data_IF_453614583662
#
_entry.id   IF_453614583662
#
_cell.length_a   1.000
_cell.length_b   1.000
_cell.length_c   1.000
_cell.angle_alpha   90.00
_cell.angle_beta   90.00
_cell.angle_gamma   90.00
#
_symmetry.space_group_name_H-M   'P 1'
#
loop_
_entity.id
_entity.type
_entity.pdbx_description
1 polymer ?
#
# COMPACT_ATOMS: atom_id res chain seq x y z
N UNK A 1 14.33 71.14 -38.29
CA UNK A 1 13.63 69.63 -38.48
C UNK A 1 14.79 68.71 -37.56
N UNK A 2 14.37 68.35 -35.98
CA UNK A 2 14.91 67.02 -35.80
C UNK A 2 13.62 65.75 -35.89
N UNK A 3 14.06 64.70 -36.13
CA UNK A 3 13.07 63.60 -36.29
C UNK A 3 13.33 63.13 -34.97
N UNK A 4 12.91 62.59 -34.02
CA UNK A 4 12.65 61.50 -32.96
C UNK A 4 12.34 60.68 -33.56
N UNK A 5 13.39 59.00 -33.70
CA UNK A 5 13.19 57.90 -33.65
C UNK A 5 12.59 57.12 -32.86
N UNK A 6 11.07 57.11 -32.73
CA UNK A 6 10.04 56.07 -31.86
C UNK A 6 11.30 54.77 -31.67
N UNK A 7 12.02 54.37 -30.28
CA UNK A 7 12.50 52.85 -30.25
C UNK A 7 11.02 51.99 -29.61
N UNK A 8 10.39 50.90 -30.29
CA UNK A 8 9.54 50.25 -29.99
C UNK A 8 10.60 49.33 -29.32
N UNK A 9 10.21 49.34 -27.87
CA UNK A 9 10.71 47.72 -27.40
C UNK A 9 9.61 47.05 -27.20
N UNK A 10 9.30 45.73 -28.11
CA UNK A 10 8.70 44.83 -27.64
C UNK A 10 8.61 44.21 -26.46
N UNK A 11 8.26 43.86 -25.35
CA UNK A 11 8.66 43.37 -24.28
C UNK A 11 8.19 41.75 -24.67
N UNK A 12 8.17 41.37 -25.08
CA UNK A 12 7.25 39.51 -24.75
C UNK A 12 7.66 39.13 -23.32
N UNK A 13 6.36 38.94 -22.85
CA UNK A 13 5.96 38.78 -21.76
C UNK A 13 5.78 36.83 -21.98
N UNK A 14 7.24 35.82 -21.70
CA UNK A 14 6.73 34.25 -22.21
C UNK A 14 6.00 34.18 -20.65
N UNK A 15 4.61 34.37 -20.34
CA UNK A 15 3.77 33.86 -19.63
C UNK A 15 4.41 32.02 -19.90
N UNK A 16 5.47 31.54 -18.67
CA UNK A 16 5.66 29.87 -18.92
C UNK A 16 4.48 29.54 -17.70
N UNK A 17 3.06 29.33 -18.07
CA UNK A 17 2.24 28.52 -17.04
C UNK A 17 2.99 27.40 -16.90
N UNK A 18 4.18 27.29 -16.00
CA UNK A 18 4.47 25.94 -15.40
C UNK A 18 2.81 25.49 -14.50
N UNK A 19 2.57 24.93 -15.31
CA UNK A 19 1.46 24.24 -14.63
C UNK A 19 1.45 23.96 -12.69
N UNK A 20 1.66 24.57 -11.71
CA UNK A 20 1.82 24.56 -10.94
C UNK A 20 1.16 23.57 -10.35
N UNK A 21 2.18 22.27 -10.16
CA UNK A 21 1.46 20.98 -9.32
C UNK A 21 1.09 21.12 -7.61
N UNK A 22 -0.44 21.38 -7.66
CA UNK A 22 -0.54 21.77 -6.28
C UNK A 22 -0.30 19.99 -5.32
N UNK A 23 -0.24 19.14 -5.54
CA UNK A 23 0.06 17.66 -5.36
C UNK A 23 -1.01 18.11 -4.18
N UNK A 24 -1.79 18.76 -3.62
CA UNK A 24 -2.86 18.69 -2.53
C UNK A 24 -3.98 17.45 -3.21
N UNK A 25 -4.24 16.41 -2.59
CA UNK A 25 -5.69 15.48 -2.96
C UNK A 25 -6.87 16.69 -3.65
N UNK A 26 -6.98 15.94 -4.55
CA UNK A 26 -8.30 17.20 -4.86
C UNK A 26 -9.78 16.77 -3.60
N UNK A 27 -9.67 15.61 -3.49
CA UNK A 27 -10.27 15.09 -2.22
C UNK A 27 -9.83 14.81 -0.94
N UNK A 28 -9.78 15.05 0.10
CA UNK A 28 -9.63 14.35 1.69
C UNK A 28 -11.01 13.98 2.46
N UNK A 29 -11.72 13.34 2.97
CA UNK A 29 -12.56 12.71 3.50
C UNK A 29 -12.28 13.80 4.90
N UNK A 30 -11.45 13.94 5.64
CA UNK A 30 -11.10 14.19 6.91
C UNK A 30 -11.16 12.85 7.51
N UNK A 31 -11.15 12.65 9.29
CA UNK A 31 -11.31 11.85 10.04
C UNK A 31 -12.33 11.22 10.67
N UNK A 32 -13.06 9.96 9.42
CA UNK A 32 -14.60 9.44 10.07
C UNK A 32 -14.10 8.14 10.76
N UNK A 33 -14.83 7.89 11.99
CA UNK A 33 -14.68 6.70 12.82
C UNK A 33 -15.07 5.41 11.79
N UNK A 34 -14.48 4.38 12.51
CA UNK A 34 -14.60 2.96 11.86
C UNK A 34 -14.37 2.08 12.88
N UNK A 35 -15.06 0.96 13.15
CA UNK A 35 -14.74 0.04 14.10
C UNK A 35 -15.17 -1.58 13.52
N UNK A 36 -13.98 -2.47 14.02
CA UNK A 36 -14.05 -3.65 13.83
C UNK A 36 -15.01 -4.72 14.77
N UNK A 37 -15.36 -5.44 14.35
CA UNK A 37 -16.10 -6.58 15.07
C UNK A 37 -17.38 -5.77 15.52
N UNK A 38 -17.73 -4.58 14.29
CA UNK A 38 -19.48 -3.98 14.76
C UNK A 38 -19.69 -3.70 13.77
N UNK A 39 -21.43 -3.13 13.69
CA UNK A 39 -22.34 -3.22 12.34
C UNK A 39 -21.77 -1.47 11.22
N UNK A 40 -20.15 -0.76 12.66
CA UNK A 40 -19.88 -0.33 11.38
C UNK A 40 -18.45 -0.52 11.37
N UNK A 41 -18.34 -1.28 10.48
CA UNK A 41 -16.95 -2.04 9.87
C UNK A 41 -17.11 -1.43 8.53
N UNK A 42 -17.84 -0.49 7.96
CA UNK A 42 -17.65 -0.74 6.54
C UNK A 42 -18.12 0.76 6.24
N UNK A 43 -17.54 1.68 5.55
CA UNK A 43 -17.48 2.79 5.33
C UNK A 43 -16.99 3.21 3.74
N UNK A 44 -18.41 3.87 3.28
CA UNK A 44 -18.57 4.28 1.69
C UNK A 44 -18.44 5.70 1.99
N UNK A 45 -17.38 5.95 1.23
CA UNK A 45 -17.03 7.52 1.23
C UNK A 45 -17.46 7.69 -0.01
N UNK A 46 -18.11 8.96 -0.61
CA UNK A 46 -18.30 9.37 -2.09
C UNK A 46 -17.28 10.55 -2.18
N UNK A 47 -16.57 10.60 -2.94
CA UNK A 47 -15.49 11.58 -3.17
C UNK A 47 -16.06 12.42 -4.55
N UNK A 48 -17.06 12.72 -4.83
CA UNK A 48 -17.74 13.80 -5.80
C UNK A 48 -16.57 14.21 -6.88
N UNK A 49 -15.50 13.48 -7.27
CA UNK A 49 -14.51 13.32 -8.40
C UNK A 49 -14.92 13.05 -9.63
N UNK A 50 -16.08 12.71 -9.98
CA UNK A 50 -16.79 12.29 -11.36
C UNK A 50 -15.89 11.32 -12.52
N UNK A 51 -14.76 10.91 -12.06
CA UNK A 51 -13.93 9.68 -12.57
C UNK A 51 -12.91 9.41 -11.63
N UNK A 52 -12.08 8.35 -11.96
CA UNK A 52 -11.30 7.28 -11.13
C UNK A 52 -9.90 8.18 -10.54
N UNK A 53 -10.21 8.21 -9.21
CA UNK A 53 -8.62 9.17 -8.99
C UNK A 53 -7.26 7.77 -9.32
N UNK A 54 -6.59 8.51 -10.01
CA UNK A 54 -5.18 8.21 -10.25
C UNK A 54 -4.48 7.45 -9.27
N UNK A 55 -4.46 8.03 -7.74
CA UNK A 55 -4.19 7.69 -6.49
C UNK A 55 -5.35 7.62 -5.54
N UNK A 56 -4.64 6.58 -4.47
CA UNK A 56 -6.09 6.79 -3.64
C UNK A 56 -5.30 6.51 -2.52
N UNK A 57 -5.38 7.46 -0.89
CA UNK A 57 -4.64 6.62 0.21
C UNK A 57 -5.54 6.71 1.32
N UNK A 58 -6.26 5.60 1.61
CA UNK A 58 -6.57 5.15 3.12
C UNK A 58 -5.18 5.03 4.20
N UNK A 59 -6.11 5.99 5.19
CA UNK A 59 -5.41 5.98 6.48
C UNK A 59 -5.89 5.23 7.37
N UNK A 60 -5.33 4.84 8.72
CA UNK A 60 -5.87 5.06 9.71
C UNK A 60 -5.31 4.68 11.04
N UNK A 61 -6.13 5.95 11.36
CA UNK A 61 -5.14 6.48 12.61
C UNK A 61 -6.16 6.30 14.07
N UNK A 62 -4.89 5.87 14.87
CA UNK A 62 -5.44 5.19 16.15
C UNK A 62 -5.92 6.26 17.05
N UNK A 63 -7.02 5.91 18.11
CA UNK A 63 -7.47 6.49 18.97
C UNK A 63 -7.18 6.45 20.25
N UNK A 64 -5.87 5.24 20.72
CA UNK A 64 -5.84 4.84 21.75
C UNK A 64 -4.67 4.46 21.99
N UNK A 65 -4.22 3.86 23.45
CA UNK A 65 -2.83 3.92 23.72
C UNK A 65 -2.41 2.57 23.18
N UNK A 66 -1.45 1.75 22.58
CA UNK A 66 -0.19 2.58 22.67
C UNK A 66 0.82 3.89 22.12
N UNK A 67 0.05 3.20 20.69
CA UNK A 67 0.23 4.38 19.65
C UNK A 67 -0.67 5.40 19.35
N UNK A 68 -1.70 5.84 20.34
CA UNK A 68 -2.37 7.36 20.36
C UNK A 68 -2.05 8.35 19.05
N UNK A 69 -2.93 8.77 17.98
CA UNK A 69 -2.29 9.37 17.15
C UNK A 69 -1.47 8.82 16.06
N UNK A 70 -0.58 8.01 15.99
CA UNK A 70 -0.15 7.59 14.37
C UNK A 70 -0.79 6.79 13.81
N UNK A 71 -0.76 6.88 12.25
CA UNK A 71 -1.44 7.02 11.27
C UNK A 71 -0.78 5.17 10.42
N UNK A 72 -1.32 4.36 10.35
CA UNK A 72 -1.03 3.28 9.44
C UNK A 72 -1.85 3.44 8.11
N UNK A 73 -1.19 2.76 7.21
CA UNK A 73 -1.65 2.98 6.02
C UNK A 73 -2.76 1.33 5.73
N UNK A 74 -4.04 1.46 4.91
CA UNK A 74 -4.72 0.70 4.94
C UNK A 74 -3.96 -0.59 3.92
N UNK A 75 -4.36 -1.61 3.80
CA UNK A 75 -3.23 -2.74 3.28
C UNK A 75 -4.17 -3.93 1.79
N UNK A 76 -5.19 -2.79 1.38
CA UNK A 76 -6.04 -3.06 -0.01
C UNK A 76 -6.36 -4.33 0.15
N UNK A 77 -6.03 -5.29 0.15
CA UNK A 77 -6.99 -6.66 0.42
C UNK A 77 -7.03 -7.06 1.52
N UNK A 78 -8.01 -8.33 1.56
CA UNK A 78 -8.21 -9.52 2.85
C UNK A 78 -7.52 -10.79 3.16
N UNK A 79 -6.23 -10.61 3.20
CA UNK A 79 -5.60 -12.35 2.86
C UNK A 79 -5.91 -13.01 4.03
N UNK A 80 -6.58 -13.07 4.90
CA UNK A 80 -6.80 -13.82 6.28
C UNK A 80 -8.65 -14.07 6.56
N UNK A 81 -9.01 -14.90 6.79
CA UNK A 81 -10.48 -15.32 7.14
C UNK A 81 -10.42 -15.26 8.90
N UNK A 82 -11.89 -15.47 9.57
CA UNK A 82 -12.31 -15.60 10.87
C UNK A 82 -11.84 -16.76 11.06
N UNK A 83 -11.57 -18.06 10.31
CA UNK A 83 -12.01 -19.22 10.78
C UNK A 83 -10.89 -19.56 12.13
N UNK A 84 -9.68 -18.78 12.52
CA UNK A 84 -8.80 -19.31 13.50
C UNK A 84 -9.07 -18.15 14.78
N UNK A 85 -8.67 -18.49 15.48
CA UNK A 85 -8.75 -17.91 16.94
C UNK A 85 -7.69 -17.15 16.90
N UNK A 86 -6.64 -16.42 16.30
CA UNK A 86 -5.78 -15.49 16.30
C UNK A 86 -5.56 -14.06 15.45
N UNK A 87 -5.22 -13.46 15.82
CA UNK A 87 -5.19 -11.82 15.58
C UNK A 87 -5.17 -11.43 14.38
N UNK A 88 -5.62 -10.61 13.23
CA UNK A 88 -5.24 -10.50 12.51
C UNK A 88 -6.20 -8.47 12.42
N UNK A 89 -5.78 -7.80 11.08
CA UNK A 89 -6.17 -6.32 11.27
C UNK A 89 -5.72 -5.61 10.06
N UNK A 90 -5.67 -4.62 10.24
CA UNK A 90 -6.09 -3.18 9.18
C UNK A 90 -7.28 -2.96 8.57
N UNK A 91 -6.81 -1.93 7.73
CA UNK A 91 -8.40 -1.36 6.50
C UNK A 91 -7.80 -2.14 5.07
N UNK A 92 -8.71 -2.83 4.69
CA UNK A 92 -9.12 -3.10 3.09
C UNK A 92 -9.68 -2.00 2.29
N UNK A 93 -9.65 -1.48 1.06
CA UNK A 93 -10.34 -0.49 0.41
C UNK A 93 -10.55 -1.31 -0.89
N UNK A 94 -11.87 -0.29 -1.37
CA UNK A 94 -11.99 -0.77 -3.02
C UNK A 94 -12.25 0.92 -3.57
N UNK A 95 -12.38 1.05 -4.89
CA UNK A 95 -12.41 2.36 -4.89
C UNK A 95 -13.08 2.43 -6.94
N UNK A 96 -13.89 3.37 -7.08
CA UNK A 96 -14.16 3.55 -8.37
C UNK A 96 -14.37 4.86 -8.16
N UNK A 97 -15.13 5.66 -9.65
CA UNK A 97 -15.20 7.33 -10.14
C UNK A 97 -16.25 7.64 -9.28
N UNK A 98 -16.97 6.82 -7.96
CA UNK A 98 -17.92 7.73 -7.67
C UNK A 98 -17.60 8.00 -5.76
N UNK A 99 -17.07 6.47 -5.40
CA UNK A 99 -16.76 6.38 -3.97
C UNK A 99 -15.59 5.71 -4.06
N UNK A 100 -15.12 5.60 -2.55
CA UNK A 100 -13.62 4.86 -2.14
C UNK A 100 -14.99 3.58 -0.63
N UNK A 101 -14.85 3.04 -0.86
CA UNK A 101 -14.90 1.58 0.58
C UNK A 101 -14.34 1.11 1.09
N UNK A 102 -14.00 1.56 2.37
CA UNK A 102 -13.56 0.75 3.58
C UNK A 102 -14.05 -0.41 4.33
N UNK A 103 -13.05 -1.51 4.42
CA UNK A 103 -13.57 -2.15 5.40
C UNK A 103 -12.61 -2.51 6.36
N UNK A 104 -13.53 -2.71 7.68
CA UNK A 104 -12.47 -3.28 8.71
C UNK A 104 -13.33 -4.83 9.10
N UNK A 105 -11.97 -5.54 10.01
CA UNK A 105 -12.29 -7.15 9.82
C UNK A 105 -13.67 -7.12 10.79
N UNK A 106 -14.65 -7.94 10.39
CA UNK A 106 -15.39 -8.16 11.39
C UNK A 106 -15.90 -10.09 11.35
N UNK A 107 -16.56 -10.63 12.14
CA UNK A 107 -16.85 -11.78 12.39
C UNK A 107 -17.79 -12.23 11.67
N UNK A 108 -17.91 -13.54 10.89
CA UNK A 108 -18.51 -14.04 9.73
C UNK A 108 -19.26 -15.45 10.25
N UNK A 109 -18.57 -16.09 10.71
CA UNK A 109 -18.74 -17.49 11.48
C UNK A 109 -17.70 -18.29 12.37
N UNK A 110 -16.86 -17.41 13.00
CA UNK A 110 -16.10 -18.31 13.96
C UNK A 110 -15.72 -17.28 14.96
N UNK A 111 -14.67 -16.68 14.64
CA UNK A 111 -13.80 -15.87 15.75
C UNK A 111 -14.09 -13.96 15.74
N UNK A 112 -14.12 -13.95 16.79
CA UNK A 112 -14.34 -12.36 16.54
C UNK A 112 -13.20 -11.37 16.84
N UNK A 113 -11.91 -11.84 16.08
CA UNK A 113 -10.93 -11.14 16.78
C UNK A 113 -10.06 -10.49 15.70
N UNK A 114 -10.72 -10.23 14.68
CA UNK A 114 -10.19 -9.09 13.76
C UNK A 114 -10.32 -7.70 14.48
N UNK A 115 -9.28 -7.03 14.07
CA UNK A 115 -8.82 -5.50 14.59
C UNK A 115 -8.61 -4.70 13.19
N UNK A 116 -9.33 -3.01 13.58
CA UNK A 116 -8.79 -1.99 12.48
C UNK A 116 -7.47 -1.98 12.77
N UNK A 117 -6.38 -1.63 14.02
CA UNK A 117 -5.55 -2.10 13.51
C UNK A 117 -4.72 -3.26 14.65
N UNK A 118 -3.59 -3.61 13.75
CA UNK A 118 -3.33 -4.79 14.91
C UNK A 118 -1.28 -4.68 14.28
N UNK A 119 -0.85 -4.51 15.05
CA UNK A 119 1.08 -4.18 14.95
C UNK A 119 1.55 -5.73 15.10
N UNK A 120 0.59 -6.76 15.00
CA UNK A 120 1.35 -8.47 15.86
C UNK A 120 1.35 -8.24 17.14
N UNK A 121 2.18 -9.17 17.55
CA UNK A 121 2.19 -9.85 18.74
C UNK A 121 3.85 -10.21 19.53
N UNK A 122 4.05 -10.09 20.41
CA UNK A 122 5.44 -10.54 20.92
C UNK A 122 5.52 -12.22 21.27
N UNK A 123 5.92 -13.04 20.43
CA UNK A 123 7.61 -12.78 20.25
C UNK A 123 7.78 -12.82 19.01
N UNK A 124 6.59 -13.08 18.09
CA UNK A 124 6.67 -13.09 16.44
C UNK A 124 6.61 -11.83 16.06
N UNK A 125 6.74 -10.85 16.68
CA UNK A 125 6.41 -9.55 15.77
C UNK A 125 7.26 -8.47 16.75
N UNK A 126 8.11 -7.63 16.43
CA UNK A 126 9.34 -6.79 17.43
C UNK A 126 8.73 -5.44 16.99
N UNK A 127 8.05 -4.36 17.65
CA UNK A 127 8.12 -2.70 17.38
C UNK A 127 7.90 -2.45 18.78
N UNK A 128 8.04 -0.72 18.41
CA UNK A 128 7.93 0.07 19.92
C UNK A 128 6.76 -0.44 20.93
N UNK A 129 5.55 -0.28 20.72
CA UNK A 129 4.31 -0.22 20.69
C UNK A 129 3.09 -1.40 20.34
N UNK A 130 3.52 -2.64 21.10
CA UNK A 130 2.40 -3.18 20.58
C UNK A 130 1.03 -3.30 20.90
N UNK A 131 0.11 -3.00 19.64
CA UNK A 131 -1.22 -2.69 19.79
C UNK A 131 -2.12 -3.43 19.08
N UNK A 132 -3.45 -3.31 19.28
CA UNK A 132 -4.70 -4.48 18.79
C UNK A 132 -5.86 -3.58 19.13
N UNK A 133 -6.38 -2.66 18.17
CA UNK A 133 -7.64 -1.70 18.36
C UNK A 133 -8.56 -1.93 16.84
N UNK A 134 -9.67 -1.81 17.72
CA UNK A 134 -11.12 -1.96 16.92
C UNK A 134 -11.81 -0.87 16.52
N UNK A 135 -11.75 0.15 17.41
CA UNK A 135 -11.90 1.66 17.35
C UNK A 135 -10.75 2.34 16.89
N UNK A 136 -10.99 3.00 15.52
CA UNK A 136 -9.97 3.75 14.81
C UNK A 136 -11.28 5.04 14.03
N UNK A 137 -10.12 5.96 13.77
CA UNK A 137 -10.22 7.02 12.75
C UNK A 137 -9.60 6.87 11.60
N UNK A 138 -10.36 6.99 10.31
CA UNK A 138 -10.40 6.24 8.85
C UNK A 138 -10.37 8.22 8.20
N UNK A 139 -9.08 8.30 7.19
CA UNK A 139 -9.13 9.21 6.15
C UNK A 139 -9.04 8.62 5.07
N UNK A 140 -9.98 8.99 4.04
CA UNK A 140 -9.83 9.06 2.73
C UNK A 140 -8.99 10.24 2.10
N UNK A 141 -7.78 9.75 0.85
CA UNK A 141 -7.05 10.61 0.21
C UNK A 141 -7.33 10.28 -1.06
N UNK A 142 -7.89 11.26 -2.18
CA UNK A 142 -7.86 10.75 -3.96
C UNK A 142 -7.30 12.09 -4.13
N UNK A 143 -6.53 11.72 -5.36
CA UNK A 143 -5.79 12.26 -6.65
C UNK A 143 -6.25 11.88 -7.59
N UNK A 144 -6.53 12.85 -9.02
CA UNK A 144 -6.38 12.56 -10.08
C UNK A 144 -5.72 12.58 -10.43
N UNK A 145 -5.11 12.65 -11.95
CA UNK A 145 -3.85 12.94 -12.18
C UNK A 145 -3.53 13.82 -12.91
N UNK A 146 -4.46 14.50 -13.27
CA UNK A 146 -4.12 16.52 -13.06
C UNK A 146 -3.53 17.05 -11.78
N UNK A 147 -3.95 16.08 -10.38
CA UNK A 147 -2.82 16.75 -9.62
C UNK A 147 -1.73 15.22 -9.20
N UNK A 148 -1.25 14.58 -9.97
CA UNK A 148 -0.17 13.91 -9.78
C UNK A 148 1.01 14.29 -10.66
N UNK A 149 2.51 14.23 -10.35
CA UNK A 149 3.50 14.70 -11.46
C UNK A 149 2.86 13.58 -13.09
N UNK A 150 3.85 14.06 -14.02
CA UNK A 150 3.86 13.07 -15.11
C UNK A 150 4.84 11.63 -14.70
N UNK A 151 3.26 10.73 -15.57
CA UNK A 151 4.60 9.18 -14.54
C UNK A 151 5.20 9.35 -15.77
N UNK A 152 6.75 8.79 -14.94
CA UNK A 152 7.69 8.30 -16.41
C UNK A 152 7.64 6.88 -17.12
N UNK A 153 6.04 5.98 -16.08
CA UNK A 153 5.88 4.56 -17.03
C UNK A 153 4.66 4.55 -16.42
N UNK A 154 3.78 4.30 -17.61
CA UNK A 154 2.84 3.69 -17.04
C UNK A 154 2.24 2.69 -18.44
N UNK A 155 1.87 1.64 -18.08
CA UNK A 155 1.66 0.12 -19.03
C UNK A 155 0.88 0.74 -20.25
N UNK A 156 1.33 0.72 -21.36
CA UNK A 156 0.75 0.83 -22.42
C UNK A 156 -0.49 0.22 -23.04
N UNK A 157 -0.57 -1.12 -22.46
CA UNK A 157 -1.71 -2.46 -23.12
C UNK A 157 -2.60 -2.38 -21.78
N UNK A 158 -3.78 -3.02 -21.97
CA UNK A 158 -4.46 -3.99 -21.04
C UNK A 158 -3.77 -5.18 -20.62
N UNK A 159 -3.57 -5.14 -19.49
CA UNK A 159 -2.62 -6.20 -18.55
C UNK A 159 -3.70 -6.88 -17.74
N UNK A 160 -4.22 -8.10 -18.29
CA UNK A 160 -5.15 -9.28 -17.57
C UNK A 160 -4.30 -10.12 -16.60
N UNK A 161 -4.96 -10.25 -15.36
CA UNK A 161 -4.57 -11.14 -14.14
C UNK A 161 -5.58 -12.06 -13.80
N UNK A 162 -5.62 -13.13 -13.24
CA UNK A 162 -6.73 -14.19 -12.73
C UNK A 162 -5.99 -15.15 -11.91
N UNK A 163 -6.78 -15.11 -11.13
CA UNK A 163 -6.34 -15.97 -9.70
C UNK A 163 -6.89 -17.49 -10.10
N UNK A 164 -6.20 -18.49 -9.51
CA UNK A 164 -6.17 -19.95 -9.95
C UNK A 164 -6.29 -20.85 -11.34
N UNK A 165 -5.77 -19.51 -11.87
CA UNK A 165 -5.32 -20.20 -13.65
C UNK A 165 -4.11 -20.55 -13.79
N UNK A 166 -4.32 -21.80 -14.69
CA UNK A 166 -2.90 -22.59 -15.14
C UNK A 166 -2.36 -21.79 -16.34
N UNK A 167 -2.75 -20.72 -16.80
CA UNK A 167 -1.89 -20.18 -17.57
C UNK A 167 -0.99 -18.95 -16.35
N UNK A 168 0.79 -19.64 -16.73
CA UNK A 168 1.70 -18.69 -15.77
C UNK A 168 1.48 -17.48 -16.44
N UNK A 169 1.49 -17.05 -17.35
CA UNK A 169 1.61 -15.44 -18.10
C UNK A 169 0.03 -14.93 -16.94
N UNK A 170 -1.22 -15.11 -16.86
CA UNK A 170 -2.32 -14.73 -16.08
C UNK A 170 -2.15 -14.79 -14.34
N UNK A 171 -1.25 -15.13 -14.16
CA UNK A 171 -0.81 -15.58 -12.54
C UNK A 171 0.66 -14.39 -11.77
N UNK A 172 1.62 -14.21 -13.45
CA UNK A 172 2.61 -13.83 -12.49
C UNK A 172 3.43 -12.63 -14.14
N UNK A 173 3.45 -11.45 -14.50
CA UNK A 173 3.61 -10.89 -15.05
C UNK A 173 5.45 -10.07 -14.25
N UNK A 174 6.13 -10.02 -15.61
CA UNK A 174 7.22 -9.20 -14.95
C UNK A 174 6.93 -7.75 -16.26
N UNK A 175 6.47 -6.77 -15.97
CA UNK A 175 6.25 -5.40 -16.57
C UNK A 175 7.50 -4.50 -16.90
N UNK A 176 8.21 -4.56 -17.83
CA UNK A 176 10.01 -3.49 -18.09
C UNK A 176 9.40 -2.33 -18.41
N UNK A 177 9.73 -1.11 -17.83
CA UNK A 177 9.77 -0.44 -17.33
C UNK A 177 10.32 0.91 -18.44
N UNK A 178 11.96 0.55 -19.00
CA UNK A 178 12.40 1.17 -19.95
C UNK A 178 13.35 2.51 -19.18
N UNK A 179 12.68 2.73 -17.95
CA UNK A 179 13.27 3.98 -17.15
C UNK A 179 14.90 3.29 -16.65
N UNK A 180 15.53 3.77 -17.65
CA UNK A 180 16.93 3.49 -16.99
C UNK A 180 17.61 3.97 -15.53
N UNK A 181 16.42 3.79 -14.60
CA UNK A 181 16.80 4.02 -13.07
C UNK A 181 15.60 3.28 -12.76
N UNK A 182 15.94 3.37 -10.91
CA UNK A 182 15.06 2.70 -9.99
C UNK A 182 13.69 4.24 -10.11
N UNK A 183 12.40 3.59 -10.49
CA UNK A 183 11.32 4.44 -10.00
C UNK A 183 11.56 4.92 -8.48
N UNK A 184 11.04 5.77 -8.16
CA UNK A 184 11.05 6.78 -6.66
C UNK A 184 9.46 5.93 -6.25
N UNK A 185 8.61 5.99 -6.82
CA UNK A 185 6.98 5.56 -6.35
C UNK A 185 6.55 4.71 -7.54
N UNK A 186 6.01 3.37 -7.23
CA UNK A 186 5.25 3.07 -8.23
C UNK A 186 3.91 2.19 -7.43
N UNK A 187 2.85 2.23 -8.48
CA UNK A 187 1.43 1.70 -8.26
C UNK A 187 1.61 1.08 -8.77
N UNK A 188 0.51 -0.19 -8.43
CA UNK A 188 -0.48 -1.25 -8.92
C UNK A 188 -1.66 -1.40 -9.25
N UNK A 189 -2.74 -1.04 -9.80
CA UNK A 189 -4.20 -1.10 -9.58
C UNK A 189 -4.94 -2.13 -10.31
N UNK A 190 -5.73 -2.30 -9.64
CA UNK A 190 -6.15 -3.76 -10.37
C UNK A 190 -7.77 -3.08 -10.50
N UNK A 191 -8.48 -3.08 -11.84
CA UNK A 191 -9.81 -3.01 -12.09
C UNK A 191 -10.56 -4.43 -11.76
N UNK A 192 -11.04 -4.60 -11.26
CA UNK A 192 -12.17 -6.06 -10.75
C UNK A 192 -13.06 -6.51 -11.93
N UNK A 193 -12.95 -7.69 -12.62
CA UNK A 193 -13.88 -7.64 -13.64
C UNK A 193 -14.76 -8.62 -12.89
N UNK A 194 -14.89 -9.50 -11.92
CA UNK A 194 -15.87 -10.51 -11.89
C UNK A 194 -16.59 -10.21 -10.14
N UNK A 195 -16.90 -10.79 -9.67
CA UNK A 195 -17.84 -10.99 -8.23
C UNK A 195 -18.42 -9.87 -8.19
N UNK A 196 -18.55 -9.36 -6.75
CA UNK A 196 -20.13 -8.46 -6.67
C UNK A 196 -19.29 -7.01 -6.56
N UNK A 197 -18.00 -6.71 -6.07
CA UNK A 197 -17.44 -5.65 -6.31
C UNK A 197 -16.44 -5.47 -7.88
N UNK A 198 -17.31 -6.06 -9.07
CA UNK A 198 -17.05 -6.05 -10.38
C UNK A 198 -16.79 -4.27 -10.94
N UNK A 199 -15.91 -4.33 -11.79
CA UNK A 199 -15.79 -2.40 -11.54
C UNK A 199 -15.42 -1.59 -10.68
N UNK A 200 -15.13 -1.77 -9.97
CA UNK A 200 -14.32 -1.50 -8.60
C UNK A 200 -12.77 -1.78 -9.40
N UNK A 201 -11.83 -0.82 -8.76
CA UNK A 201 -10.41 -0.70 -8.24
C UNK A 201 -9.67 -1.24 -6.91
N UNK A 202 -8.88 -1.82 -6.94
CA UNK A 202 -8.10 -2.42 -5.48
C UNK A 202 -6.47 -2.22 -6.05
N UNK A 203 -5.45 -1.60 -4.84
CA UNK A 203 -4.70 -1.58 -5.24
C UNK A 203 -3.60 -2.79 -4.62
N UNK A 204 -2.74 -3.55 -5.85
CA UNK A 204 -1.43 -4.38 -5.14
C UNK A 204 -0.78 -4.13 -3.82
N UNK A 205 -0.53 -5.19 -3.25
CA UNK A 205 0.17 -4.67 -2.31
C UNK A 205 2.08 -5.19 -2.18
N UNK A 206 2.72 -4.38 -1.59
CA UNK A 206 4.18 -4.58 -1.63
C UNK A 206 4.18 -5.45 -1.14
N UNK A 207 4.10 -5.54 1.03
CA UNK A 207 4.74 -7.42 1.58
C UNK A 207 3.13 -7.32 2.14
N UNK A 208 3.26 -8.66 2.39
CA UNK A 208 2.10 -8.96 3.33
C UNK A 208 2.06 -10.61 2.65
N UNK A 209 2.20 -11.59 3.34
CA UNK A 209 1.31 -12.82 3.38
C UNK A 209 0.78 -13.29 4.74
N UNK A 210 -0.20 -14.33 4.70
CA UNK A 210 -0.58 -15.28 5.39
C UNK A 210 -0.72 -16.23 4.74
N UNK A 211 -0.18 -17.42 5.02
CA UNK A 211 -0.60 -18.82 4.48
C UNK A 211 -0.88 -19.56 5.55
N UNK A 212 -2.47 -20.17 4.48
CA UNK A 212 -2.62 -21.36 5.32
C UNK A 212 -3.23 -22.90 4.23
N UNK A 213 -1.82 -23.10 3.30
CA UNK A 213 -1.63 -24.21 2.86
C UNK A 213 -2.03 -23.91 1.26
N UNK A 214 -3.33 -23.72 0.90
CA UNK A 214 -3.87 -22.90 -0.48
C UNK A 214 -4.28 -21.45 -0.37
N UNK A 215 -4.97 -21.40 0.66
CA UNK A 215 -5.41 -20.08 0.91
C UNK A 215 -4.46 -18.32 1.19
N UNK A 216 -4.21 -18.21 -0.14
CA UNK A 216 -3.73 -17.75 -0.47
C UNK A 216 -4.43 -16.23 -1.42
N UNK A 217 -4.37 -14.76 -1.06
CA UNK A 217 -5.27 -13.91 -2.19
C UNK A 217 -4.54 -12.57 -2.08
N UNK A 218 -5.16 -11.59 -2.50
CA UNK A 218 -4.40 -10.59 -3.30
C UNK A 218 -3.59 -10.41 -4.50
N UNK A 219 -3.39 -9.19 -4.95
CA UNK A 219 -2.24 -9.44 -6.11
C UNK A 219 -0.92 -8.28 -4.83
N UNK A 220 0.26 -9.08 -5.41
CA UNK A 220 1.26 -8.39 -4.72
C UNK A 220 2.41 -8.08 -6.10
N UNK A 221 3.62 -7.52 -5.95
CA UNK A 221 4.18 -6.43 -6.18
C UNK A 221 5.50 -5.80 -5.84
N UNK A 222 6.24 -5.53 -6.43
CA UNK A 222 7.80 -5.32 -6.45
C UNK A 222 8.76 -4.95 -7.95
N UNK A 223 9.20 -3.90 -7.22
CA UNK A 223 10.22 -3.13 -8.28
C UNK A 223 11.69 -3.02 -8.03
N UNK A 224 12.31 -2.43 -9.03
CA UNK A 224 13.28 -2.28 -9.27
C UNK A 224 13.93 -1.37 -10.52
N UNK A 225 14.86 -1.43 -11.15
CA UNK A 225 15.85 -0.37 -11.87
C UNK A 225 15.30 -0.62 -13.66
N UNK A 226 14.68 -1.54 -13.76
CA UNK A 226 14.46 -2.92 -15.10
C UNK A 226 12.63 -2.98 -14.76
N UNK A 227 12.24 -3.72 -13.89
CA UNK A 227 10.78 -3.82 -13.58
C UNK A 227 10.05 -4.27 -12.88
N UNK A 228 8.61 -3.90 -12.93
CA UNK A 228 7.53 -4.44 -11.97
C UNK A 228 7.10 -5.92 -12.11
N UNK A 229 7.00 -6.57 -10.62
CA UNK A 229 7.19 -7.64 -11.12
C UNK A 229 5.70 -8.03 -10.17
N UNK A 230 4.56 -8.64 -10.93
CA UNK A 230 3.34 -8.71 -10.32
C UNK A 230 2.67 -10.22 -9.87
N UNK A 231 2.40 -10.70 -9.03
CA UNK A 231 2.35 -11.93 -8.74
C UNK A 231 0.47 -11.91 -8.53
N UNK A 232 -0.27 -12.82 -8.28
CA UNK A 232 -1.86 -13.56 -8.50
C UNK A 232 -1.28 -15.22 -7.73
N UNK A 233 -2.64 -15.40 -7.23
CA UNK A 233 -2.89 -16.31 -6.44
C UNK A 233 -2.92 -17.45 -7.49
N UNK A 234 -2.03 -18.40 -7.42
CA UNK A 234 -2.17 -19.85 -8.56
C UNK A 234 -2.86 -20.58 -8.02
N UNK A 235 -2.75 -21.02 -6.81
CA UNK A 235 -3.80 -21.46 -5.73
C UNK A 235 -4.41 -21.53 -4.65
N UNK A 236 -4.52 -19.89 -4.74
CA UNK A 236 -5.36 -19.51 -4.39
C UNK A 236 -6.59 -19.35 -5.34
N UNK A 237 -7.71 -18.41 -4.63
CA UNK A 237 -8.75 -18.22 -5.70
C UNK A 237 -9.14 -17.13 -6.09
N UNK A 238 -8.54 -15.52 -5.04
CA UNK A 238 -9.13 -14.62 -5.27
C UNK A 238 -8.19 -13.35 -5.55
N UNK A 239 -8.16 -12.44 -6.38
CA UNK A 239 -7.54 -11.15 -6.13
C UNK A 239 -7.98 -10.40 -5.03
N UNK A 240 -9.16 -10.36 -4.96
CA UNK A 240 -9.51 -9.58 -3.89
C UNK A 240 -10.63 -10.31 -3.40
N UNK A 241 -10.73 -10.23 -1.81
CA UNK A 241 -12.00 -10.74 -0.62
C UNK A 241 -12.17 -9.55 0.22
N UNK A 242 -13.35 -9.75 0.11
CA UNK A 242 -13.54 -8.57 1.63
C UNK A 242 -15.28 -9.86 2.28
N UNK A 243 -14.96 -10.93 2.23
CA UNK A 243 -15.80 -11.78 2.61
C UNK A 243 -14.78 -12.47 3.86
N UNK A 244 -15.87 -13.39 4.65
CA UNK A 244 -15.62 -14.41 5.99
C UNK A 244 -14.42 -13.69 6.80
N UNK A 245 -14.49 -12.63 7.64
CA UNK A 245 -13.85 -12.15 8.46
C UNK A 245 -13.40 -10.03 8.03
N UNK A 246 -14.36 -10.28 7.10
CA UNK A 246 -14.41 -8.03 6.50
C UNK A 246 -15.44 -7.64 6.21
N UNK A 247 -15.86 -6.61 6.54
CA UNK A 247 -17.06 -5.73 6.79
C UNK A 247 -18.20 -6.35 6.97
N UNK A 248 -19.15 -5.43 6.53
CA UNK A 248 -20.49 -6.52 6.69
C UNK A 248 -21.43 -6.91 5.48
N UNK A 249 -20.57 -7.71 5.23
CA UNK A 249 -21.62 -8.50 3.91
C UNK A 249 -21.88 -10.09 4.00
N UNK A 250 -23.17 -10.90 4.36
CA UNK A 250 -23.48 -12.11 4.29
C UNK A 250 -23.27 -12.85 2.92
N UNK A 251 -22.90 -12.18 1.76
CA UNK A 251 -22.46 -12.65 0.71
C UNK A 251 -20.65 -12.87 0.37
N UNK A 252 -20.05 -14.12 -0.78
CA UNK A 252 -19.14 -13.67 -0.82
C UNK A 252 -18.89 -12.78 -1.91
N UNK A 253 -17.66 -11.78 -1.12
CA UNK A 253 -17.88 -10.79 -2.03
C UNK A 253 -16.50 -10.74 -2.36
N UNK A 254 -15.63 -11.32 -3.23
CA UNK A 254 -14.74 -11.77 -3.74
C UNK A 254 -14.69 -11.87 -5.12
N UNK A 255 -13.45 -11.44 -6.00
CA UNK A 255 -12.92 -10.70 -7.24
C UNK A 255 -11.73 -11.90 -7.70
N UNK A 256 -11.58 -12.88 -8.45
CA UNK A 256 -10.92 -13.75 -9.16
C UNK A 256 -9.90 -13.07 -10.21
N UNK A 257 -10.39 -12.30 -11.27
CA UNK A 257 -9.64 -11.57 -12.55
C UNK A 257 -9.91 -10.17 -11.97
N UNK A 258 -8.70 -9.90 -12.87
CA UNK A 258 -8.34 -8.16 -12.96
C UNK A 258 -8.00 -7.49 -14.28
N UNK A 259 -8.09 -6.49 -14.79
CA UNK A 259 -7.24 -5.73 -14.97
C UNK A 259 -6.65 -4.99 -14.89
N UNK A 260 -5.19 -4.72 -14.58
CA UNK A 260 -4.05 -3.88 -14.62
C UNK A 260 -3.60 -2.89 -15.20
N UNK A 261 -3.12 -1.72 -14.10
CA UNK A 261 -1.94 -0.88 -14.70
C UNK A 261 -1.49 -0.74 -13.80
N UNK A 262 0.11 -0.73 -14.00
CA UNK A 262 1.64 -0.04 -13.24
C UNK A 262 1.62 1.23 -13.64
N UNK A 263 1.74 1.91 -12.92
CA UNK A 263 2.39 3.38 -12.96
C UNK A 263 3.29 3.27 -12.16
N UNK A 264 4.26 4.40 -12.66
CA UNK A 264 6.15 4.81 -12.14
C UNK A 264 5.92 6.18 -12.11
N UNK A 265 6.35 6.86 -10.81
CA UNK A 265 7.06 8.08 -10.96
C UNK A 265 8.46 8.17 -10.41
N UNK A 266 9.05 9.36 -11.27
CA UNK A 266 10.64 9.08 -11.41
C UNK A 266 11.00 10.67 -11.00
N UNK A 267 11.71 10.82 -10.15
CA UNK A 267 12.31 12.28 -10.20
C UNK A 267 11.65 13.24 -9.50
N UNK A 268 11.09 12.64 -8.36
CA UNK A 268 10.38 13.14 -7.55
C UNK A 268 11.17 13.53 -6.38
N UNK A 269 12.27 13.57 -6.00
CA UNK A 269 13.88 13.46 -5.32
C UNK A 269 13.92 15.04 -5.09
N UNK A 270 12.99 15.99 -5.90
CA UNK A 270 12.86 17.43 -6.00
C UNK A 270 11.78 17.60 -4.64
N UNK A 271 11.08 16.85 -4.55
CA UNK A 271 9.90 16.69 -3.40
C UNK A 271 10.19 15.86 -2.58
N UNK A 272 11.35 15.30 -1.50
CA UNK A 272 11.39 14.67 -0.69
C UNK A 272 11.78 15.28 0.25
N UNK A 273 11.07 15.76 1.27
CA UNK A 273 11.54 15.95 2.65
C UNK A 273 12.05 15.72 3.41
N UNK A 274 12.38 14.82 3.55
CA UNK A 274 13.24 13.35 4.29
C UNK A 274 13.10 12.39 3.55
N UNK A 275 14.66 11.95 3.57
CA UNK A 275 14.64 10.23 3.69
C UNK A 275 15.39 9.72 4.12
N UNK A 276 15.51 8.35 4.55
CA UNK A 276 16.08 7.93 5.85
C UNK A 276 16.35 5.91 4.54
N UNK A 277 17.80 5.69 5.13
CA UNK A 277 17.87 4.00 5.24
C UNK A 277 18.47 3.69 6.13
N UNK A 278 17.63 2.14 6.49
CA UNK A 278 18.09 1.70 7.60
C UNK A 278 17.91 -0.23 7.64
N UNK A 279 18.92 -0.71 7.82
CA UNK A 279 19.09 -1.90 7.97
C UNK A 279 18.26 -2.61 8.50
N UNK A 280 17.64 -3.86 8.13
CA UNK A 280 17.13 -4.57 8.59
C UNK A 280 17.41 -6.16 8.85
N UNK A 281 17.58 -6.78 9.72
CA UNK A 281 17.67 -8.11 10.05
C UNK A 281 16.81 -8.97 10.99
N UNK A 282 16.07 -9.61 10.27
CA UNK A 282 15.07 -10.69 11.50
C UNK A 282 15.91 -11.71 12.89
N UNK A 283 17.27 -11.51 12.54
CA UNK A 283 18.07 -12.39 12.83
C UNK A 283 18.78 -11.71 14.52
N UNK A 284 18.89 -10.52 14.16
CA UNK A 284 19.05 -9.50 15.37
C UNK A 284 17.83 -9.26 16.15
N UNK A 285 18.40 -9.69 17.37
CA UNK A 285 17.11 -9.00 18.60
C UNK A 285 17.18 -7.77 18.67
N UNK A 286 17.11 -6.84 17.30
CA UNK A 286 17.43 -5.09 17.41
C UNK A 286 15.76 -4.62 17.73
N UNK A 287 16.25 -3.96 19.12
CA UNK A 287 14.72 -3.01 19.38
C UNK A 287 14.34 -2.78 18.68
N UNK A 288 13.13 -2.30 18.52
CA UNK A 288 12.06 -1.57 17.64
C UNK A 288 12.78 -0.41 17.41
N UNK A 289 12.63 -0.18 15.83
CA UNK A 289 12.72 1.06 15.35
C UNK A 289 12.01 1.97 15.49
N UNK A 290 12.06 2.77 16.05
CA UNK A 290 11.35 4.47 16.10
C UNK A 290 12.51 5.77 15.81
N UNK A 291 11.80 6.61 14.64
CA UNK A 291 12.90 7.22 13.48
C UNK A 291 11.71 9.08 13.69
N UNK A 292 13.01 9.80 14.55
CA UNK A 292 12.68 11.23 14.45
C UNK A 292 12.77 11.70 13.20
N UNK A 293 11.48 12.05 12.58
CA UNK A 293 12.12 13.10 11.58
C UNK A 293 12.02 14.91 12.22
N UNK A 294 12.88 15.08 11.62
CA UNK A 294 13.61 16.40 11.91
C UNK A 294 12.37 17.20 11.77
N UNK A 295 12.13 18.58 12.38
CA UNK A 295 10.80 19.41 12.21
C UNK A 295 10.90 20.02 10.65
N UNK A 296 9.70 19.28 10.27
CA UNK A 296 9.29 19.73 8.41
C UNK A 296 8.85 21.08 8.84
N UNK A 297 8.59 21.51 7.86
CA UNK A 297 7.23 22.93 7.28
C UNK A 297 5.72 22.47 7.18
N UNK A 298 5.57 21.00 7.19
CA UNK A 298 4.70 20.41 6.95
C UNK A 298 4.40 19.29 8.05
N UNK A 299 3.34 19.33 8.90
CA UNK A 299 2.71 18.25 9.02
C UNK A 299 2.97 16.90 8.64
N UNK A 300 3.90 15.90 8.63
CA UNK A 300 3.79 14.42 8.02
C UNK A 300 2.00 13.63 7.56
N UNK A 301 1.64 13.91 8.91
CA UNK A 301 -0.43 13.88 7.74
C UNK A 301 -0.39 14.36 6.92
N UNK A 302 -0.30 15.02 6.65
CA UNK A 302 -0.69 16.07 5.17
C UNK A 302 0.59 15.60 4.16
N UNK A 303 1.54 14.84 3.92
CA UNK A 303 2.25 14.57 3.05
C UNK A 303 2.23 13.29 2.52
N UNK A 304 3.00 12.99 1.68
CA UNK A 304 3.13 11.41 0.72
C UNK A 304 4.13 10.78 1.48
N UNK A 305 3.85 9.64 2.38
CA UNK A 305 5.04 8.73 3.06
C UNK A 305 5.18 7.48 2.44
N UNK A 306 5.97 7.13 1.56
CA UNK A 306 6.07 5.85 1.11
C UNK A 306 7.65 5.32 1.98
N UNK A 307 7.22 3.77 2.50
CA UNK A 307 8.23 3.13 3.05
C UNK A 307 7.95 1.72 2.28
N UNK A 308 9.54 1.53 2.07
CA UNK A 308 9.64 0.45 1.26
C UNK A 308 10.64 -0.51 1.64
N UNK A 309 10.97 -1.46 1.28
CA UNK A 309 11.93 -2.85 1.96
C UNK A 309 12.71 -2.98 0.48
N UNK A 310 13.46 -2.52 0.15
CA UNK A 310 14.61 -2.97 -0.51
C UNK A 310 15.39 -4.38 -0.43
N UNK A 311 15.40 -5.27 -0.89
CA UNK A 311 15.58 -6.66 -0.77
C UNK A 311 17.29 -7.21 -1.20
N UNK A 312 17.71 -7.46 -0.37
CA UNK A 312 19.22 -7.58 -0.35
C UNK A 312 20.47 -9.06 -0.81
N UNK A 313 18.79 -9.81 -0.20
CA UNK A 313 20.00 -10.94 -0.85
C UNK A 313 18.38 -12.12 -1.87
N UNK A 314 18.96 -13.06 -2.15
CA UNK A 314 18.01 -13.52 -2.89
C UNK A 314 17.01 -13.70 -4.35
N UNK A 315 15.88 -14.49 -4.72
CA UNK A 315 15.37 -14.09 -6.18
C UNK A 315 15.18 -12.80 -6.12
N UNK A 316 14.67 -11.84 -5.37
CA UNK A 316 14.38 -11.02 -5.85
C UNK A 316 15.31 -10.00 -5.10
N UNK A 317 16.45 -9.97 -4.83
CA UNK A 317 17.64 -9.37 -4.68
C UNK A 317 17.67 -7.74 -6.17
N UNK A 318 17.93 -6.79 -5.13
CA UNK A 318 17.52 -5.42 -5.47
C UNK A 318 16.05 -4.90 -5.49
N UNK A 319 15.30 -5.78 -5.98
CA UNK A 319 13.46 -4.96 -5.83
C UNK A 319 13.27 -4.16 -4.54
N UNK A 320 12.46 -3.36 -4.48
CA UNK A 320 11.40 -2.86 -2.89
C UNK A 320 9.83 -2.98 -3.79
N UNK A 321 9.80 -3.30 -2.13
CA UNK A 321 8.37 -3.45 -1.98
C UNK A 321 7.94 -2.69 -0.89
N UNK A 322 6.34 -2.58 -1.15
CA UNK A 322 5.89 -1.35 0.10
C UNK A 322 5.65 -2.00 1.83
N UNK A 323 5.58 -1.28 2.50
CA UNK A 323 5.21 -2.09 3.69
C UNK A 323 4.07 -1.44 3.44
N UNK A 324 3.32 -2.37 4.73
CA UNK A 324 2.09 -2.66 5.60
C UNK A 324 1.84 -1.50 6.47
N UNK A 325 0.46 -1.17 6.75
CA UNK A 325 0.04 -0.63 8.04
C UNK A 325 -0.77 -1.91 8.99
N UNK A 326 -0.54 -2.88 8.65
CA UNK A 326 -0.93 -4.22 9.82
C UNK A 326 -0.60 -5.11 9.46
N UNK A 327 -0.56 -5.97 10.57
CA UNK A 327 -0.56 -7.68 10.50
C UNK A 327 -1.09 -7.96 10.30
N UNK A 328 -1.07 -9.23 9.31
CA UNK A 328 -2.39 -10.37 8.98
C UNK A 328 -2.29 -11.31 10.16
N UNK A 329 -1.39 -11.61 10.86
CA UNK A 329 -1.57 -12.43 12.02
C UNK A 329 -0.74 -12.49 12.73
N UNK A 330 -0.85 -12.52 14.35
CA UNK A 330 0.12 -12.92 15.26
C UNK A 330 0.99 -14.46 15.71
N UNK A 331 0.34 -15.32 14.69
CA UNK A 331 0.46 -16.68 14.79
C UNK A 331 1.76 -17.48 14.09
N UNK A 332 2.54 -18.30 14.78
CA UNK A 332 3.23 -19.24 14.02
C UNK A 332 2.48 -20.57 13.25
N UNK A 333 1.92 -20.00 12.24
CA UNK A 333 1.58 -21.65 11.38
C UNK A 333 2.56 -21.92 10.43
N UNK A 334 3.60 -22.77 10.85
CA UNK A 334 4.71 -23.25 9.50
C UNK A 334 3.97 -24.19 8.73
N UNK A 335 3.93 -23.79 7.16
CA UNK A 335 3.30 -24.34 6.47
C UNK A 335 4.06 -24.15 4.96
N UNK A 336 5.07 -23.64 4.95
CA UNK A 336 6.02 -22.64 4.10
C UNK A 336 6.98 -22.10 4.01
N UNK A 337 8.15 -21.98 3.07
CA UNK A 337 9.43 -21.50 2.78
C UNK A 337 9.25 -19.50 3.38
N UNK A 338 8.32 -19.15 3.81
CA UNK A 338 7.49 -17.99 3.76
C UNK A 338 5.88 -18.31 4.05
N UNK A 339 5.30 -18.19 5.60
CA UNK A 339 4.29 -18.14 5.94
C UNK A 339 3.29 -17.04 6.64
N UNK A 340 4.66 -16.14 7.08
CA UNK A 340 4.22 -14.49 7.28
C UNK A 340 4.72 -13.79 7.18
N UNK A 341 4.58 -12.49 6.47
CA UNK A 341 5.69 -11.11 6.53
C UNK A 341 4.75 -10.41 6.07
N UNK A 342 5.91 -9.16 6.11
CA UNK A 342 5.63 -7.61 5.45
C UNK A 342 5.96 -6.82 6.76
N UNK A 343 6.92 -5.62 6.90
CA UNK A 343 6.77 -4.71 7.19
C UNK A 343 5.57 -3.97 7.57
N UNK A 344 5.58 -3.67 9.10
CA UNK A 344 4.11 -2.58 9.38
C UNK A 344 4.81 -1.10 10.07
N UNK A 345 4.28 -0.31 9.15
CA UNK A 345 4.92 0.88 9.45
C UNK A 345 3.93 2.00 9.69
N UNK A 346 4.13 3.09 11.10
CA UNK A 346 2.81 4.20 11.01
C UNK A 346 4.05 5.10 11.07
N UNK A 347 3.47 6.52 11.44
CA UNK A 347 3.67 7.18 11.55
C UNK A 347 2.98 8.39 12.00
N UNK A 348 3.10 10.04 12.68
CA UNK A 348 2.36 10.59 13.48
C UNK A 348 3.23 12.13 12.91
N UNK A 349 2.76 12.88 13.84
CA UNK A 349 3.37 14.44 13.25
C UNK A 349 4.78 14.22 13.06
N UNK A 350 5.77 13.59 13.72
CA UNK A 350 7.44 13.87 13.99
C UNK A 350 7.85 12.70 13.81
N UNK A 351 7.42 11.15 13.86
CA UNK A 351 7.78 10.25 14.29
C UNK A 351 6.97 8.93 13.26
N UNK A 352 8.42 8.23 12.98
CA UNK A 352 7.81 6.98 12.12
C UNK A 352 8.10 5.55 12.88
N UNK A 353 7.58 4.63 12.91
CA UNK A 353 7.66 3.62 13.73
C UNK A 353 7.69 1.97 13.07
N UNK A 354 8.21 1.88 12.96
CA UNK A 354 8.42 0.06 12.28
C UNK A 354 8.15 -1.17 13.78
N UNK A 355 7.40 -1.74 12.99
CA UNK A 355 7.11 -3.58 13.73
C UNK A 355 7.50 -4.37 12.10
N UNK A 356 8.08 -5.60 12.96
CA UNK A 356 8.70 -6.69 11.39
C UNK A 356 8.18 -8.20 12.61
N UNK A 357 8.37 -8.73 11.20
CA UNK A 357 8.34 -10.10 11.81
C UNK A 357 9.18 -10.90 12.03
N UNK A 358 9.16 -11.57 13.57
CA UNK A 358 10.69 -12.62 13.96
C UNK A 358 10.72 -13.80 13.73
N UNK A 359 11.45 -14.80 13.89
CA UNK A 359 11.56 -16.22 13.49
C UNK A 359 11.52 -16.66 12.20
N UNK A 360 10.44 -17.65 12.23
CA UNK A 360 9.73 -17.51 10.43
C UNK A 360 9.11 -16.70 9.82
N UNK A 361 8.95 -15.58 10.38
CA UNK A 361 8.43 -14.40 9.40
C UNK A 361 9.38 -13.61 8.38
N UNK A 362 9.04 -12.81 7.90
CA UNK A 362 10.31 -12.51 7.03
C UNK A 362 9.29 -11.41 6.43
N UNK A 363 10.11 -10.03 6.11
CA UNK A 363 10.19 -8.73 5.64
C UNK A 363 9.44 -8.86 4.48
N UNK A 364 9.36 -9.55 3.51
CA UNK A 364 9.05 -9.49 2.11
C UNK A 364 8.68 -11.05 2.25
N UNK A 365 7.33 -11.10 1.93
CA UNK A 365 6.75 -12.67 1.81
C UNK A 365 5.91 -12.55 0.59
N UNK A 366 6.54 -13.51 -0.51
CA UNK A 366 5.88 -14.24 -1.77
C UNK A 366 6.49 -15.30 -1.62
N UNK A 367 5.16 -16.31 -1.63
CA UNK A 367 5.01 -17.76 -1.40
C UNK A 367 4.90 -18.76 -2.63
N UNK A 368 5.26 -19.82 -2.30
CA UNK A 368 5.54 -20.74 -3.33
C UNK A 368 3.49 -20.95 -4.15
N UNK A 369 2.96 -20.39 -3.64
CA UNK A 369 1.45 -20.60 -3.68
C UNK A 369 1.15 -18.90 -4.87
N UNK A 370 1.96 -17.66 -4.95
CA UNK A 370 1.88 -16.95 -5.68
C UNK A 370 2.65 -16.92 -6.92
N UNK A 371 2.23 -16.52 -8.36
CA UNK A 371 2.88 -16.43 -9.38
C UNK A 371 3.44 -17.37 -10.38
N UNK A 372 2.99 -18.77 -9.82
CA UNK A 372 2.74 -20.12 -10.16
C UNK A 372 4.49 -20.55 -9.37
N UNK A 373 4.80 -19.98 -8.17
CA UNK A 373 5.90 -20.45 -7.31
C UNK A 373 7.20 -19.14 -8.39
N UNK A 374 7.18 -18.47 -8.96
CA UNK A 374 8.31 -17.89 -10.17
C UNK A 374 8.62 -16.76 -8.51
N UNK A 375 9.87 -16.75 -8.31
CA UNK A 375 10.65 -15.97 -7.49
C UNK A 375 10.05 -15.67 -5.71
N UNK A 376 9.72 -17.22 -5.92
CA UNK A 376 9.35 -17.00 -4.09
C UNK A 376 10.25 -16.96 -3.29
N UNK A 377 9.84 -16.15 -2.41
CA UNK A 377 10.78 -16.19 -1.45
C UNK A 377 10.10 -15.30 0.03
N UNK A 378 11.05 -15.52 1.40
CA UNK A 378 11.07 -15.33 2.39
C UNK A 378 12.40 -14.26 2.47
N UNK A 379 12.26 -13.31 2.55
CA UNK A 379 13.35 -12.47 2.66
C UNK A 379 13.36 -11.85 4.43
N UNK A 380 14.49 -12.11 4.79
CA UNK A 380 15.00 -12.18 6.47
C UNK A 380 16.17 -10.68 6.79
N UNK A 381 16.48 -10.08 6.14
CA UNK A 381 16.99 -8.90 5.76
C UNK A 381 16.60 -8.30 4.55
N UNK A 382 17.00 -7.32 4.33
CA UNK A 382 16.89 -5.80 3.90
C UNK A 382 17.02 -4.12 4.45
N UNK A 383 16.81 -3.20 3.04
CA UNK A 383 17.05 -1.57 3.35
C UNK A 383 15.64 -1.21 3.40
N UNK A 384 15.18 -1.38 4.80
CA UNK A 384 14.24 -0.05 4.81
C UNK A 384 14.46 1.22 4.48
N UNK A 385 13.61 1.65 3.74
CA UNK A 385 13.75 2.80 3.11
C UNK A 385 12.31 3.44 3.17
N UNK A 386 12.77 5.05 3.84
CA UNK A 386 11.44 5.80 3.80
C UNK A 386 11.39 7.24 2.73
N UNK A 387 10.47 7.06 2.47
CA UNK A 387 10.64 8.76 1.32
C UNK A 387 9.17 9.26 1.77
N UNK A 388 9.13 10.92 2.20
CA UNK A 388 8.44 11.71 2.58
C UNK A 388 8.52 12.48 1.90
N UNK A 389 7.51 13.18 1.19
CA UNK A 389 7.27 13.76 -0.36
C UNK A 389 5.90 14.72 -0.31
N UNK A 390 7.04 16.47 0.40
CA UNK A 390 6.15 17.40 -0.21
C UNK A 390 5.49 17.36 -1.74
N UNK A 391 4.22 17.09 -1.50
CA UNK A 391 3.79 17.75 -2.84
C UNK A 391 3.58 19.09 -2.94
N UNK A 392 3.34 19.85 -2.25
CA UNK A 392 3.83 21.24 -2.76
C UNK A 392 5.36 21.12 -3.29
N UNK A 393 5.36 21.69 -4.43
CA UNK A 393 6.55 22.27 -4.98
C UNK A 393 7.15 23.47 -4.19
N UNK A 394 8.32 23.73 -3.76
CA UNK A 394 8.51 24.78 -2.64
C UNK A 394 9.06 25.33 -4.22
N UNK A 395 8.64 26.59 -4.18
CA UNK A 395 9.51 27.73 -5.04
C UNK A 395 10.50 28.21 -4.82
#
# INVERSE_FOLDING_TARGET
MLRLAQLIICIYVVIVVIDAFSGLPQFDSGWLPLEAQSKNCTLQVPHGLGQVPRLVEVQVKSIEEPNLGFIFKAIGNGERDDDLNELYGGAIYIYNAIDVVVFLPNKYNHYAVGAGINTGQSPYWIGPNIQTSRQVNVRVRCWLETALPVPCYVTSSTVFMKAGSKNPNETFLELHHQISKCPDIVKVRARLTDGLDAGYYTDAQGTTLYNKGNETSGLKFGFNDVTVRVWAPYRGNVLFTRYDGWGLNPLPASASSAYLDAIAWCDVTDSYVFSQTIALNNNSSGSAVEINVPETRVELENLLIYALIKVTTGPNEGFLFETVGSAMTNSLIPRSTCSYGGVVTAFNGSTLRVWHPTYLGAFVCIADSMGNGNYSQGAKEGDMIFRIMSTLIQD
#
